data_IF_851770902662
#
_entry.id   IF_851770902662
#
_cell.length_a   1.000
_cell.length_b   1.000
_cell.length_c   1.000
_cell.angle_alpha   90.00
_cell.angle_beta   90.00
_cell.angle_gamma   90.00
#
_symmetry.space_group_name_H-M   'P 1'
#
loop_
_entity.id
_entity.type
_entity.pdbx_description
1 polymer ?
#
# COMPACT_ATOMS: atom_id res chain seq x y z
N UNK A 1 -17.55 -8.22 3.07
CA UNK A 1 -17.89 -7.91 4.01
C UNK A 1 -18.94 -6.32 4.01
N UNK A 2 -19.77 -5.69 4.07
CA UNK A 2 -20.93 -4.53 3.14
C UNK A 2 -19.62 -3.43 2.97
N UNK A 3 -19.59 -2.62 2.24
CA UNK A 3 -18.94 -1.30 2.36
C UNK A 3 -19.22 -0.14 3.41
N UNK A 4 -20.71 -0.14 3.92
CA UNK A 4 -21.07 0.90 4.91
C UNK A 4 -19.94 -0.13 6.10
N UNK A 5 -20.15 -1.36 6.64
CA UNK A 5 -19.16 -1.81 7.44
C UNK A 5 -17.73 -1.37 7.26
N UNK A 6 -17.58 -1.65 6.00
CA UNK A 6 -15.55 -1.45 6.04
C UNK A 6 -15.73 -0.29 6.62
N UNK A 7 -15.87 0.80 5.80
CA UNK A 7 -15.84 2.35 6.10
C UNK A 7 -15.87 2.57 7.68
N UNK A 8 -16.85 1.92 8.92
CA UNK A 8 -16.57 2.46 9.64
C UNK A 8 -15.61 1.59 10.42
N UNK A 9 -15.15 0.35 9.81
CA UNK A 9 -13.96 -0.03 10.23
C UNK A 9 -12.52 0.39 10.07
N UNK A 10 -12.42 1.40 9.08
CA UNK A 10 -11.58 2.21 8.31
C UNK A 10 -10.95 3.29 9.12
N UNK A 11 -12.60 4.19 9.76
CA UNK A 11 -12.57 5.20 10.69
C UNK A 11 -12.53 4.89 11.83
N UNK A 12 -12.89 3.68 12.48
CA UNK A 12 -12.12 2.92 13.72
C UNK A 12 -10.78 2.90 13.76
N UNK A 13 -9.98 2.31 12.79
CA UNK A 13 -8.47 1.76 12.68
C UNK A 13 -7.81 3.62 12.60
N UNK A 14 -8.32 4.52 12.15
CA UNK A 14 -7.94 6.03 11.96
C UNK A 14 -7.99 6.47 13.50
N UNK A 15 -8.96 6.91 13.83
CA UNK A 15 -9.54 6.47 15.85
C UNK A 15 -8.66 6.46 16.47
N UNK A 16 -8.05 4.89 16.25
CA UNK A 16 -7.02 4.59 17.14
C UNK A 16 -5.96 4.75 17.25
N UNK A 17 -5.74 5.42 15.51
CA UNK A 17 -3.81 5.93 15.25
C UNK A 17 -4.22 6.75 15.79
N UNK A 18 -5.15 7.82 15.43
CA UNK A 18 -5.36 9.51 16.14
C UNK A 18 -4.97 9.24 17.72
N UNK A 19 -5.71 8.42 18.28
CA UNK A 19 -5.77 8.41 19.67
C UNK A 19 -4.43 7.61 20.16
N UNK A 20 -3.58 6.94 19.76
CA UNK A 20 -2.23 6.41 20.05
C UNK A 20 -1.54 7.99 19.62
N UNK A 21 -1.36 8.79 18.76
CA UNK A 21 -1.32 9.51 18.20
C UNK A 21 -1.14 10.86 19.58
N UNK A 22 -2.23 11.05 20.03
CA UNK A 22 -2.51 11.94 21.26
C UNK A 22 -1.80 11.24 22.57
N UNK A 23 -1.75 10.27 22.48
CA UNK A 23 -0.92 9.76 23.67
C UNK A 23 0.51 10.04 23.30
N UNK A 24 1.27 9.95 22.35
CA UNK A 24 2.95 10.59 21.94
C UNK A 24 2.69 11.93 22.08
N UNK A 25 2.00 12.65 22.16
CA UNK A 25 1.83 14.40 21.91
C UNK A 25 2.20 13.97 23.67
N UNK A 26 1.38 13.71 24.06
CA UNK A 26 0.87 14.03 25.79
C UNK A 26 2.64 12.78 26.54
N UNK A 27 3.14 12.22 26.27
CA UNK A 27 4.16 11.35 27.18
C UNK A 27 5.71 11.69 26.19
N UNK A 28 5.70 11.85 24.81
CA UNK A 28 6.83 12.02 24.36
C UNK A 28 7.15 13.52 23.54
N UNK A 29 5.94 14.25 23.76
CA UNK A 29 6.34 15.35 22.90
C UNK A 29 5.64 15.67 21.57
N UNK A 30 5.35 17.01 21.45
CA UNK A 30 4.87 17.32 20.21
C UNK A 30 5.39 16.75 18.74
N UNK A 31 7.52 16.87 18.62
CA UNK A 31 7.87 16.55 17.58
C UNK A 31 7.79 14.69 17.54
N UNK A 32 7.51 13.85 18.23
CA UNK A 32 7.95 12.53 17.78
C UNK A 32 5.69 12.22 17.54
N UNK A 33 5.18 13.09 18.66
CA UNK A 33 3.59 13.14 17.37
C UNK A 33 3.78 13.32 16.05
N UNK A 34 4.08 14.64 16.01
CA UNK A 34 4.48 14.79 14.51
C UNK A 34 5.09 13.84 13.16
N UNK A 35 6.15 13.07 13.96
CA UNK A 35 6.95 11.94 12.74
C UNK A 35 5.96 10.93 12.72
N UNK A 36 5.31 10.63 13.93
CA UNK A 36 4.12 9.39 13.95
C UNK A 36 3.53 10.01 13.13
N UNK A 37 2.35 10.59 12.85
CA UNK A 37 1.38 11.31 12.05
C UNK A 37 1.47 11.07 10.42
N UNK A 38 3.57 11.80 10.43
CA UNK A 38 3.94 11.83 9.24
C UNK A 38 4.34 10.26 8.72
N UNK A 39 4.92 9.48 9.45
CA UNK A 39 4.94 8.07 9.23
C UNK A 39 3.60 7.82 9.03
N UNK A 40 2.69 7.51 9.55
CA UNK A 40 0.68 6.91 9.61
C UNK A 40 0.36 7.35 7.83
N UNK A 41 1.05 8.70 7.94
CA UNK A 41 0.54 9.02 6.66
C UNK A 41 1.22 8.40 5.47
N UNK A 42 2.45 8.17 5.23
CA UNK A 42 3.40 8.01 4.80
C UNK A 42 3.35 6.77 4.18
N UNK A 43 2.83 5.52 4.72
CA UNK A 43 2.68 4.56 5.19
C UNK A 43 1.54 4.26 4.71
N UNK A 44 0.45 4.78 5.09
CA UNK A 44 -1.48 4.65 4.63
C UNK A 44 -1.00 5.15 3.41
N UNK A 45 -0.63 5.93 3.04
CA UNK A 45 -0.82 6.23 1.28
C UNK A 45 0.05 5.48 0.30
N UNK A 46 1.47 4.16 0.78
CA UNK A 46 1.80 3.28 -0.31
C UNK A 46 1.12 1.98 0.20
N UNK A 47 0.70 1.74 1.35
CA UNK A 47 -0.44 1.19 1.64
C UNK A 47 -1.46 0.80 0.23
N UNK A 48 -2.11 1.71 -0.09
CA UNK A 48 -3.09 2.00 -0.73
C UNK A 48 -2.91 1.46 -2.01
N UNK A 49 -1.31 1.59 -2.59
CA UNK A 49 -0.76 0.80 -4.13
C UNK A 49 -0.99 -0.43 -3.86
N UNK A 50 0.43 -0.90 -2.47
CA UNK A 50 -0.06 -2.67 -1.92
C UNK A 50 -1.60 -3.18 -2.47
N UNK A 51 -2.63 -2.69 -1.89
CA UNK A 51 -3.83 -2.78 -2.16
C UNK A 51 -4.33 -3.13 -3.72
N UNK A 52 -4.09 -2.56 -4.49
CA UNK A 52 -4.32 -2.43 -6.19
C UNK A 52 -3.67 -3.87 -6.82
N UNK A 53 -2.58 -4.07 -5.93
CA UNK A 53 -1.72 -5.28 -6.64
C UNK A 53 -2.60 -6.41 -5.82
N UNK A 54 -3.14 -6.12 -4.69
CA UNK A 54 -3.62 -7.69 -4.28
C UNK A 54 -4.96 -7.75 -4.63
N UNK A 55 -5.37 -6.49 -5.49
CA UNK A 55 -6.69 -7.09 -6.18
C UNK A 55 -6.35 -8.23 -7.52
N UNK A 56 -5.81 -7.20 -8.09
CA UNK A 56 -5.25 -7.38 -9.42
C UNK A 56 -4.48 -8.86 -9.55
N UNK A 57 -3.90 -9.63 -8.59
CA UNK A 57 -3.73 -10.80 -8.10
C UNK A 57 -5.09 -11.79 -7.59
N UNK A 58 -5.80 -11.30 -6.62
CA UNK A 58 -6.89 -11.97 -6.71
C UNK A 58 -7.88 -12.11 -7.55
N UNK A 59 -8.26 -11.38 -8.60
CA UNK A 59 -8.86 -11.50 -10.03
C UNK A 59 -8.36 -12.18 -10.84
N UNK A 60 -6.67 -12.29 -11.56
CA UNK A 60 -6.06 -12.73 -12.26
C UNK A 60 -6.22 -14.27 -11.45
N UNK A 61 -5.98 -15.04 -10.42
CA UNK A 61 -6.22 -16.50 -9.41
C UNK A 61 -8.06 -16.40 -9.28
N UNK A 62 -8.82 -15.68 -10.21
CA UNK A 62 -9.71 -15.76 -9.81
C UNK A 62 -10.96 -16.18 -8.38
N UNK A 63 -10.20 -16.00 -7.30
CA UNK A 63 -10.41 -15.72 -6.28
C UNK A 63 -11.97 -15.28 -5.65
N UNK A 64 -12.53 -16.24 -5.11
CA UNK A 64 -13.43 -15.80 -4.26
C UNK A 64 -12.94 -14.77 -3.34
N UNK A 65 -14.40 -13.70 -3.19
CA UNK A 65 -14.15 -13.03 -2.01
C UNK A 65 -13.90 -13.35 -0.38
N UNK A 66 -15.00 -14.60 -0.63
CA UNK A 66 -14.80 -15.51 1.06
C UNK A 66 -13.21 -16.11 1.14
N UNK A 67 -12.63 -15.93 0.25
CA UNK A 67 -11.49 -16.66 0.66
C UNK A 67 -10.01 -15.53 0.91
N UNK A 68 -10.15 -14.39 -0.13
CA UNK A 68 -9.61 -13.03 0.53
C UNK A 68 -9.11 -12.74 1.85
N UNK A 69 -10.68 -13.05 2.42
CA UNK A 69 -10.45 -12.60 3.88
C UNK A 69 -9.14 -13.25 4.56
N UNK A 70 -9.40 -14.45 4.08
CA UNK A 70 -7.91 -15.92 4.83
C UNK A 70 -6.76 -15.31 4.36
N UNK A 71 -6.38 -14.87 3.50
CA UNK A 71 -5.35 -14.63 2.64
C UNK A 71 -4.69 -13.08 3.51
N UNK A 72 -5.41 -12.11 3.87
CA UNK A 72 -5.51 -10.76 3.64
C UNK A 72 -5.04 -11.20 5.50
N UNK A 73 -6.04 -11.98 6.20
CA UNK A 73 -5.30 -11.84 7.92
C UNK A 73 -3.62 -12.62 7.96
N UNK A 74 -3.44 -13.42 6.83
CA UNK A 74 -2.17 -14.01 7.20
C UNK A 74 -1.18 -13.21 6.63
N UNK A 75 -1.50 -12.65 5.28
CA UNK A 75 -0.27 -11.80 4.91
C UNK A 75 -0.29 -10.66 5.97
N UNK A 76 -1.28 -9.79 6.14
CA UNK A 76 -1.32 -9.20 7.35
C UNK A 76 -0.36 -9.17 8.49
N UNK A 77 -0.37 -10.63 8.76
CA UNK A 77 0.93 -11.12 10.58
C UNK A 77 1.91 -11.50 9.62
N UNK A 78 2.53 -11.58 8.49
CA UNK A 78 3.71 -11.76 7.55
C UNK A 78 3.97 -10.61 7.84
N UNK A 79 3.44 -9.24 6.92
CA UNK A 79 3.74 -8.37 6.64
C UNK A 79 4.47 -7.19 7.88
N UNK A 80 3.73 -7.59 9.04
CA UNK A 80 4.34 -7.03 10.70
C UNK A 80 5.24 -7.43 11.04
N UNK A 81 5.55 -8.69 10.80
CA UNK A 81 7.01 -9.42 10.85
C UNK A 81 7.95 -8.73 9.87
N UNK A 82 7.94 -8.89 8.51
CA UNK A 82 8.82 -8.62 7.78
C UNK A 82 9.43 -7.34 7.69
N UNK A 83 7.97 -6.35 7.97
CA UNK A 83 8.51 -4.99 8.48
C UNK A 83 9.09 -4.42 9.56
N UNK A 84 9.07 -5.17 10.93
CA UNK A 84 10.01 -5.25 11.41
C UNK A 84 11.58 -5.59 11.45
N UNK A 85 11.32 -6.49 10.49
CA UNK A 85 13.13 -6.63 10.29
C UNK A 85 13.64 -5.95 9.23
N UNK A 86 12.61 -5.52 8.73
CA UNK A 86 13.36 -4.38 7.44
C UNK A 86 13.62 -3.60 8.09
N UNK A 87 13.08 -2.48 9.12
CA UNK A 87 13.23 -1.70 9.54
C UNK A 87 14.38 -1.25 10.77
N UNK A 88 14.21 -2.78 11.43
CA UNK A 88 15.83 -2.48 12.23
C UNK A 88 16.84 -2.93 11.40
N UNK A 89 17.20 -3.64 10.25
CA UNK A 89 17.95 -3.85 9.33
C UNK A 89 18.25 -2.52 8.84
N UNK A 90 17.33 -1.52 8.19
CA UNK A 90 17.22 -0.16 7.84
C UNK A 90 18.06 0.54 8.68
N UNK A 91 17.87 0.75 9.83
CA UNK A 91 18.24 1.74 11.05
C UNK A 91 19.37 1.17 10.90
N UNK A 92 19.98 -0.07 11.11
CA UNK A 92 21.43 -0.42 11.10
C UNK A 92 22.60 -0.52 10.05
N UNK A 93 21.77 -0.03 8.88
CA UNK A 93 22.21 0.66 7.42
C UNK A 93 22.05 1.92 7.62
N UNK A 94 21.24 2.62 8.01
CA UNK A 94 21.54 3.77 8.03
C UNK A 94 22.60 4.73 8.98
N UNK A 95 22.77 4.21 9.93
CA UNK A 95 23.78 4.67 11.28
C UNK A 95 25.31 4.40 11.07
N UNK A 96 25.06 3.33 9.88
CA UNK A 96 26.55 3.13 9.19
C UNK A 96 26.93 3.11 8.21
N UNK A 97 25.91 3.64 7.10
CA UNK A 97 25.73 4.30 5.78
C UNK A 97 25.10 5.29 5.78
N UNK A 98 25.36 7.01 6.40
CA UNK A 98 24.42 8.18 6.32
C UNK A 98 24.50 8.11 4.74
N UNK A 99 25.23 8.13 3.82
CA UNK A 99 24.84 8.39 2.24
C UNK A 99 23.91 7.20 1.73
N UNK A 100 23.38 6.75 2.58
CA UNK A 100 22.36 6.15 1.96
C UNK A 100 21.09 6.65 1.71
N UNK A 101 20.91 7.41 2.72
CA UNK A 101 19.89 8.27 2.14
C UNK A 101 19.67 8.90 0.80
N UNK A 102 20.11 8.73 0.49
CA UNK A 102 20.31 10.01 -1.02
C UNK A 102 20.15 8.40 -1.83
N UNK A 103 20.88 7.66 -1.77
CA UNK A 103 20.53 6.34 -3.02
C UNK A 103 18.20 5.75 -2.39
N UNK A 104 18.68 6.17 -1.33
CA UNK A 104 16.79 5.77 -1.21
C UNK A 104 15.89 7.30 -1.38
N UNK A 105 16.46 8.38 -1.54
CA UNK A 105 16.17 9.44 -2.53
C UNK A 105 16.01 9.01 -4.12
N UNK A 106 16.86 8.60 -4.74
CA UNK A 106 16.97 8.13 -6.29
C UNK A 106 15.76 7.23 -5.85
N UNK A 107 16.08 6.53 -6.03
CA UNK A 107 15.02 5.25 -5.85
C UNK A 107 13.41 5.54 -5.22
N UNK A 108 12.96 6.70 -4.55
CA UNK A 108 11.51 6.76 -4.74
C UNK A 108 11.33 8.03 -5.80
N UNK A 109 12.26 8.73 -6.01
CA UNK A 109 12.09 9.67 -7.25
C UNK A 109 11.65 8.29 -8.42
N UNK A 110 12.91 7.80 -8.63
CA UNK A 110 12.58 6.77 -9.79
C UNK A 110 10.96 5.78 -9.87
N UNK A 111 10.77 5.22 -8.52
CA UNK A 111 9.64 4.57 -8.25
C UNK A 111 8.13 5.58 -8.44
N UNK A 112 8.16 7.01 -7.95
CA UNK A 112 7.43 7.66 -8.52
C UNK A 112 7.27 8.26 -9.25
N UNK A 113 8.35 8.95 -10.44
CA UNK A 113 8.22 8.90 -11.86
C UNK A 113 7.97 7.27 -12.82
N UNK A 114 8.24 6.34 -12.62
CA UNK A 114 7.90 4.89 -12.97
C UNK A 114 6.23 5.39 -12.96
N UNK A 115 5.60 5.00 -11.66
CA UNK A 115 4.16 4.78 -11.26
C UNK A 115 3.50 5.88 -11.76
N UNK A 116 3.90 7.31 -12.42
CA UNK A 116 3.11 8.28 -12.80
C UNK A 116 3.48 8.07 -14.36
N UNK A 117 4.05 7.65 -15.32
CA UNK A 117 4.56 7.54 -16.15
C UNK A 117 4.14 5.78 -17.16
N UNK A 118 4.25 5.14 -15.79
CA UNK A 118 3.28 3.76 -16.52
C UNK A 118 2.08 4.18 -17.32
N UNK A 119 1.90 3.91 -18.67
CA UNK A 119 0.91 4.04 -18.98
C UNK A 119 -0.26 2.73 -18.54
N UNK A 120 -1.91 3.39 -18.52
CA UNK A 120 -2.74 2.74 -17.91
C UNK A 120 -2.94 1.77 -19.08
N UNK A 121 -2.43 0.57 -19.99
CA UNK A 121 -2.90 -0.38 -20.36
C UNK A 121 -3.47 -1.11 -19.37
N UNK A 122 -4.41 -1.07 -19.02
CA UNK A 122 -5.66 -1.68 -18.08
C UNK A 122 -5.15 -3.06 -18.69
N UNK A 123 -4.18 -4.33 -18.06
CA UNK A 123 -4.87 -5.75 -17.75
C UNK A 123 -3.45 -6.73 -18.04
N UNK A 124 -2.85 -6.15 -18.72
CA UNK A 124 -1.48 -7.02 -19.50
C UNK A 124 -0.13 -7.10 -19.22
N UNK A 125 0.41 -6.17 -18.71
CA UNK A 125 1.88 -6.20 -18.91
C UNK A 125 2.55 -5.87 -17.70
N UNK A 126 2.26 -6.27 -15.96
CA UNK A 126 3.26 -7.43 -15.50
C UNK A 126 2.91 -8.43 -14.63
N UNK A 127 2.20 -9.04 -14.96
CA UNK A 127 1.60 -10.27 -14.34
C UNK A 127 2.09 -11.52 -15.14
N UNK A 128 2.17 -11.39 -16.91
CA UNK A 128 2.67 -12.57 -17.42
C UNK A 128 4.24 -13.34 -16.80
N UNK A 129 5.19 -12.68 -16.17
CA UNK A 129 6.72 -12.71 -15.85
C UNK A 129 6.49 -13.06 -14.21
N UNK A 130 5.68 -12.50 -13.19
CA UNK A 130 5.98 -13.12 -11.79
C UNK A 130 4.97 -14.41 -12.02
N UNK A 131 3.33 -14.74 -12.65
CA UNK A 131 2.81 -15.48 -12.67
C UNK A 131 3.61 -16.89 -13.15
N UNK A 132 4.17 -16.47 -14.48
CA UNK A 132 4.89 -17.57 -14.91
C UNK A 132 6.45 -18.24 -14.19
N UNK A 133 7.21 -17.22 -13.19
CA UNK A 133 8.28 -17.38 -12.60
C UNK A 133 7.34 -18.46 -11.45
N UNK A 134 6.32 -18.12 -10.71
CA UNK A 134 5.83 -18.79 -9.87
C UNK A 134 5.28 -20.25 -10.10
N UNK A 135 4.68 -20.34 -11.54
CA UNK A 135 4.00 -21.76 -12.36
C UNK A 135 5.44 -22.29 -12.23
N UNK A 136 6.71 -22.29 -12.36
CA UNK A 136 8.02 -22.84 -11.92
C UNK A 136 8.05 -23.61 -11.04
N UNK A 137 8.02 -22.65 -9.71
CA UNK A 137 8.67 -22.96 -8.59
C UNK A 137 7.89 -23.54 -7.72
N UNK A 138 6.36 -23.78 -7.60
CA UNK A 138 5.48 -24.63 -7.10
C UNK A 138 4.50 -25.24 -7.59
N UNK A 139 4.54 -26.71 -7.67
CA UNK A 139 3.35 -27.30 -8.34
C UNK A 139 2.30 -27.16 -7.89
N UNK A 140 1.46 -25.99 -8.70
CA UNK A 140 0.01 -25.50 -7.80
C UNK A 140 -0.95 -26.53 -8.62
N UNK A 141 -2.30 -26.99 -7.86
CA UNK A 141 -3.45 -27.75 -8.09
C UNK A 141 -4.37 -26.80 -8.92
N UNK A 142 -4.51 -27.46 -10.52
CA UNK A 142 -4.98 -26.55 -11.20
C UNK A 142 -7.06 -26.28 -10.69
N UNK A 143 -7.29 -26.85 -9.23
CA UNK A 143 -8.27 -26.55 -8.89
C UNK A 143 -7.96 -25.93 -7.75
N UNK A 144 -9.35 -24.85 -7.10
CA UNK A 144 -9.26 -24.23 -6.52
C UNK A 144 -10.19 -25.32 -5.29
N UNK A 145 -9.50 -25.68 -3.95
CA UNK A 145 -9.70 -26.46 -2.73
C UNK A 145 -10.25 -25.61 -1.74
N UNK A 146 -11.18 -25.27 -1.52
CA UNK A 146 -11.67 -24.00 -0.62
C UNK A 146 -10.82 -23.40 -0.09
N UNK A 147 -11.07 -23.57 1.36
CA UNK A 147 -9.92 -23.02 2.48
C UNK A 147 -8.81 -23.13 2.55
N UNK A 148 -8.19 -24.32 2.04
CA UNK A 148 -6.99 -25.27 2.62
C UNK A 148 -5.68 -24.84 1.95
N UNK A 149 -4.94 -24.35 2.79
CA UNK A 149 -3.33 -24.12 1.76
C UNK A 149 -2.51 -25.01 1.23
N UNK A 150 -2.65 -26.59 1.47
CA UNK A 150 -2.24 -27.29 1.28
C UNK A 150 -3.58 -28.79 0.92
N UNK A 151 -3.43 -29.08 0.14
CA UNK A 151 -3.98 -30.29 -0.42
C UNK A 151 -3.23 -31.97 -0.24
N UNK A 152 -3.45 -32.55 0.36
CA UNK A 152 -2.63 -33.84 -0.19
C UNK A 152 -3.11 -34.97 -1.19
N UNK A 153 -2.65 -34.69 -2.43
CA UNK A 153 -3.02 -35.81 -3.40
C UNK A 153 -2.08 -36.48 -4.30
N UNK A 154 -2.29 -38.15 -3.74
CA UNK A 154 -1.52 -39.14 -4.45
C UNK A 154 -0.29 -39.26 -3.62
N UNK A 155 -0.31 -39.03 -2.13
CA UNK A 155 0.44 -39.39 -1.01
C UNK A 155 1.12 -37.83 -0.77
N UNK A 156 1.55 -37.15 -2.18
CA UNK A 156 2.26 -35.27 -2.23
C UNK A 156 1.55 -34.54 -1.63
N UNK A 157 2.04 -33.62 -1.24
CA UNK A 157 1.71 -32.36 -0.34
C UNK A 157 1.83 -31.46 -1.37
N UNK A 158 1.01 -31.11 -1.97
CA UNK A 158 0.87 -30.07 -3.24
C UNK A 158 0.25 -28.50 -2.63
N UNK A 159 0.48 -27.22 -2.95
CA UNK A 159 0.15 -26.08 -2.29
C UNK A 159 -1.05 -25.84 -3.40
N UNK A 160 -2.10 -25.11 -2.49
CA UNK A 160 -2.91 -24.58 -3.06
C UNK A 160 -2.92 -23.25 -3.61
N UNK A 161 -4.11 -22.54 -5.05
CA UNK A 161 -4.07 -21.38 -5.17
C UNK A 161 -3.81 -20.65 -4.17
N UNK A 162 -4.53 -21.00 -2.84
CA UNK A 162 -4.83 -19.74 -2.09
C UNK A 162 -3.06 -19.23 -1.27
N UNK A 163 -2.71 -20.59 -1.32
CA UNK A 163 -0.94 -20.67 -0.54
C UNK A 163 -0.09 -19.84 -1.30
N UNK A 164 -0.11 -20.02 -2.98
CA UNK A 164 0.78 -19.36 -3.75
C UNK A 164 0.62 -17.75 -4.07
N UNK A 165 -0.97 -17.27 -3.64
CA UNK A 165 -0.77 -15.98 -3.68
C UNK A 165 -0.63 -15.62 -2.45
N UNK A 166 -0.74 -16.30 -1.21
CA UNK A 166 -0.25 -15.74 0.13
C UNK A 166 1.37 -15.63 -0.05
N UNK A 167 2.39 -16.22 -0.74
CA UNK A 167 3.33 -16.31 -0.92
C UNK A 167 3.83 -14.77 -1.77
N UNK A 168 2.95 -15.08 -2.93
CA UNK A 168 3.18 -13.65 -3.57
C UNK A 168 2.78 -12.21 -2.89
N UNK A 169 1.62 -12.21 -1.95
CA UNK A 169 1.82 -11.05 -1.59
C UNK A 169 2.84 -10.55 -0.09
N UNK A 170 3.39 -11.95 0.53
CA UNK A 170 4.43 -11.64 1.56
C UNK A 170 5.51 -10.97 0.62
N UNK A 171 5.94 -11.60 -0.59
CA UNK A 171 6.80 -11.03 -1.71
C UNK A 171 6.35 -9.84 -1.86
N UNK A 172 5.52 -9.38 -2.07
CA UNK A 172 5.03 -8.21 -2.68
C UNK A 172 5.75 -7.09 -1.74
N UNK A 173 5.53 -7.63 -0.56
CA UNK A 173 5.29 -6.66 0.90
C UNK A 173 7.04 -6.34 0.95
N UNK A 174 7.60 -6.94 0.34
CA UNK A 174 9.27 -7.34 0.17
C UNK A 174 9.32 -6.17 -0.52
N UNK A 175 9.03 -6.27 -1.43
CA UNK A 175 9.39 -5.51 -2.65
C UNK A 175 8.60 -3.64 -2.16
N UNK A 176 7.66 -3.68 -1.96
CA UNK A 176 7.48 -2.72 -0.89
C UNK A 176 7.82 -1.86 -0.31
N UNK A 177 8.62 -2.53 0.27
CA UNK A 177 9.58 -2.24 1.37
C UNK A 177 10.90 -1.51 1.04
N UNK A 178 10.79 -1.60 -0.19
CA UNK A 178 12.22 -0.49 -0.90
C UNK A 178 11.35 0.45 -1.15
N UNK A 179 10.20 0.69 -1.16
CA UNK A 179 9.92 2.66 -1.66
C UNK A 179 9.19 2.70 -0.17
N UNK A 180 8.59 2.30 0.89
CA UNK A 180 8.11 2.46 2.04
C UNK A 180 8.76 2.51 3.05
N UNK A 181 10.32 1.79 2.98
CA UNK A 181 11.49 2.08 3.95
C UNK A 181 11.96 3.35 4.15
N UNK A 182 12.58 3.55 2.94
CA UNK A 182 13.44 4.62 2.90
C UNK A 182 12.40 6.30 3.03
N UNK A 183 11.10 6.23 2.50
CA UNK A 183 9.96 6.95 3.09
C UNK A 183 9.73 7.20 4.40
N UNK A 184 9.48 6.38 5.02
CA UNK A 184 9.61 6.61 6.32
C UNK A 184 10.59 7.13 7.44
N UNK A 185 11.98 7.18 6.73
CA UNK A 185 13.06 7.24 7.48
C UNK A 185 13.66 8.59 6.70
N UNK A 186 12.55 9.16 5.93
CA UNK A 186 12.83 10.94 5.69
C UNK A 186 11.94 11.66 6.83
N UNK A 187 11.29 10.46 7.55
CA UNK A 187 10.07 11.54 8.44
C UNK A 187 10.91 11.41 10.30
N UNK A 188 11.01 9.79 9.90
CA UNK A 188 11.81 9.80 11.74
C UNK A 188 12.99 8.03 11.58
N UNK A 189 14.06 8.65 11.99
CA UNK A 189 14.95 6.92 12.38
C UNK A 189 14.50 6.38 13.98
N UNK A 190 13.83 7.17 14.46
CA UNK A 190 13.31 6.44 15.83
C UNK A 190 12.89 5.07 15.22
N UNK A 191 13.39 3.86 15.89
CA UNK A 191 12.51 2.38 15.50
C UNK A 191 10.98 2.56 16.52
N UNK A 192 10.90 2.93 17.29
CA UNK A 192 9.51 2.76 18.10
C UNK A 192 8.27 3.95 17.53
N UNK A 193 9.05 4.94 17.16
CA UNK A 193 7.88 5.69 16.09
C UNK A 193 7.47 5.30 14.82
N UNK A 194 8.78 4.74 13.78
CA UNK A 194 8.70 4.10 12.45
C UNK A 194 8.20 3.03 12.38
N UNK A 195 8.30 2.46 13.73
CA UNK A 195 7.43 0.93 13.55
C UNK A 195 6.03 0.82 14.46
N UNK A 196 5.38 1.77 15.08
CA UNK A 196 4.26 2.14 15.51
C UNK A 196 3.42 2.74 14.34
N UNK A 197 3.65 3.66 13.35
CA UNK A 197 3.38 4.25 13.14
C UNK A 197 3.30 3.15 11.38
N UNK A 198 3.28 2.61 11.27
CA UNK A 198 3.43 1.31 10.22
C UNK A 198 2.34 0.05 10.72
N UNK A 199 2.70 -0.06 11.85
CA UNK A 199 2.05 -0.78 12.62
C UNK A 199 0.45 -0.30 12.41
N UNK A 200 -0.17 0.80 12.94
CA UNK A 200 -1.26 1.18 13.10
C UNK A 200 -1.81 1.29 10.97
N UNK A 201 -0.90 1.78 10.12
CA UNK A 201 -1.55 1.65 8.79
C UNK A 201 -1.69 0.57 8.32
N UNK A 202 -0.31 -0.72 8.70
CA UNK A 202 -1.00 -2.16 7.99
C UNK A 202 -2.24 -2.63 8.85
N UNK A 203 -2.83 -2.42 9.94
CA UNK A 203 -4.10 -2.83 10.64
C UNK A 203 -5.27 -2.66 10.18
N UNK A 204 -5.39 -1.32 9.49
CA UNK A 204 -6.60 -0.54 8.81
C UNK A 204 -6.35 -1.18 6.98
N UNK A 205 -5.42 -1.94 6.45
CA UNK A 205 -5.46 -2.70 5.13
C UNK A 205 -6.56 -3.47 5.21
N UNK A 206 -7.20 -4.54 5.43
CA UNK A 206 -7.90 -5.25 5.65
C UNK A 206 -9.59 -4.82 4.96
N UNK A 207 -9.84 -3.68 6.01
CA UNK A 207 -10.93 -2.80 5.73
C UNK A 207 -10.76 -2.26 4.82
N UNK A 208 -9.44 -1.26 4.69
CA UNK A 208 -9.23 -0.69 3.90
C UNK A 208 -9.67 -1.46 1.88
N UNK A 209 -8.82 -3.10 1.86
CA UNK A 209 -9.17 -3.34 1.02
C UNK A 209 -10.36 -3.48 0.48
N UNK A 210 -11.08 -4.06 1.35
CA UNK A 210 -12.95 -4.26 1.00
C UNK A 210 -13.41 -2.45 0.78
N UNK A 211 -13.26 -1.89 0.84
CA UNK A 211 -13.54 -0.21 0.19
C UNK A 211 -12.82 0.17 -1.09
N UNK A 212 -12.11 -0.29 -1.05
CA UNK A 212 -11.07 -0.11 -2.21
C UNK A 212 -11.40 -0.77 -3.31
N UNK A 213 -12.03 -2.50 -3.32
CA UNK A 213 -12.71 -3.43 -4.28
C UNK A 213 -14.11 -3.12 -4.45
N UNK A 214 -14.58 -2.40 -3.53
CA UNK A 214 -15.90 -1.94 -3.94
C UNK A 214 -16.04 -0.65 -4.90
N UNK A 215 -14.99 0.13 -5.00
CA UNK A 215 -14.45 1.52 -5.64
C UNK A 215 -13.66 1.69 -6.43
N UNK A 216 -13.39 0.09 -6.98
CA UNK A 216 -12.04 0.24 -7.69
C UNK A 216 -11.83 1.09 -8.73
N UNK A 217 -13.26 1.47 -9.86
CA UNK A 217 -13.89 2.49 -10.79
C UNK A 217 -12.93 3.78 -10.10
N UNK A 218 -13.35 3.80 -9.23
CA UNK A 218 -13.59 5.20 -8.31
C UNK A 218 -12.17 6.16 -7.99
N UNK A 219 -11.35 4.86 -8.21
CA UNK A 219 -9.93 5.19 -7.07
C UNK A 219 -8.94 5.17 -7.84
N UNK A 220 -8.80 5.58 -9.62
CA UNK A 220 -7.57 5.90 -10.50
C UNK A 220 -6.65 6.82 -10.15
N UNK A 221 -6.99 7.53 -10.21
CA UNK A 221 -6.29 8.53 -9.42
C UNK A 221 -5.37 9.17 -8.30
N UNK A 222 -5.57 8.12 -7.34
CA UNK A 222 -4.91 7.88 -6.31
C UNK A 222 -3.37 7.61 -6.19
N UNK A 223 -3.39 6.64 -7.38
CA UNK A 223 -2.01 6.19 -8.02
C UNK A 223 -0.96 7.06 -8.06
N UNK A 224 -1.34 8.58 -8.41
CA UNK A 224 -0.80 10.01 -9.14
C UNK A 224 -0.79 10.16 -7.81
N UNK A 225 -1.23 10.76 -6.86
CA UNK A 225 -1.19 10.87 -5.53
C UNK A 225 -0.07 10.19 -4.63
N UNK A 226 -0.26 9.06 -4.72
CA UNK A 226 1.72 8.39 -4.14
C UNK A 226 2.36 8.66 -4.82
N UNK A 227 2.31 8.72 -6.17
CA UNK A 227 3.71 8.79 -7.12
C UNK A 227 4.54 10.50 -6.50
N UNK A 228 3.30 11.54 -6.21
CA UNK A 228 3.70 12.44 -6.21
C UNK A 228 4.44 12.64 -4.76
N UNK A 229 3.78 11.92 -3.73
CA UNK A 229 4.32 11.76 -2.40
C UNK A 229 5.71 11.02 -2.60
N UNK A 230 5.93 9.90 -3.25
CA UNK A 230 6.81 9.09 -3.49
C UNK A 230 8.31 10.18 -3.87
N UNK A 231 7.76 10.73 -5.18
CA UNK A 231 8.65 11.67 -5.84
C UNK A 231 9.10 13.28 -4.99
N UNK A 232 8.27 13.44 -3.87
CA UNK A 232 8.19 14.95 -3.14
C UNK A 232 8.97 14.01 -2.34
N UNK A 233 9.44 12.97 -1.45
CA UNK A 233 9.92 12.54 -0.43
C UNK A 233 11.40 12.06 -0.91
N UNK A 234 11.54 11.38 -2.00
CA UNK A 234 12.99 11.38 -2.42
C UNK A 234 13.70 12.68 -2.96
N UNK A 235 13.12 13.68 -3.50
CA UNK A 235 13.11 15.09 -3.56
C UNK A 235 14.01 15.67 -1.71
N UNK A 236 12.97 15.20 -0.83
CA UNK A 236 13.16 15.69 0.60
C UNK A 236 14.86 14.94 0.79
N UNK A 237 14.55 13.67 0.66
CA UNK A 237 16.28 13.38 1.13
C UNK A 237 17.03 13.92 0.23
N UNK A 238 17.18 13.92 -0.80
CA UNK A 238 18.11 14.87 -1.59
C UNK A 238 18.09 16.01 -1.02
N UNK A 239 17.35 16.99 -0.91
CA UNK A 239 17.67 18.29 -0.68
C UNK A 239 18.58 18.11 0.80
N UNK A 240 18.92 17.45 1.55
CA UNK A 240 19.28 16.90 3.35
C UNK A 240 21.02 17.12 2.44
N UNK A 241 21.43 16.84 1.18
CA UNK A 241 22.97 17.11 0.70
C UNK A 241 22.72 18.85 0.86
N UNK A 242 22.12 19.07 0.95
CA UNK A 242 22.67 20.79 1.00
C UNK A 242 22.46 21.29 2.15
N UNK A 243 22.00 20.34 3.21
CA UNK A 243 21.95 20.83 4.34
C UNK A 243 20.94 21.85 5.17
N UNK A 244 19.57 21.63 4.11
CA UNK A 244 18.57 22.05 4.15
C UNK A 244 17.59 20.81 4.51
N UNK A 245 16.84 21.21 5.71
CA UNK A 245 16.15 20.11 6.24
C UNK A 245 14.48 21.24 5.69
N UNK A 246 14.19 20.12 5.16
CA UNK A 246 11.89 20.34 5.26
C UNK A 246 11.71 19.98 6.62
N UNK A 247 11.12 20.92 7.54
CA UNK A 247 10.45 20.66 8.79
C UNK A 247 9.36 19.72 8.33
N UNK A 248 9.00 18.87 9.66
CA UNK A 248 8.07 17.48 9.23
C UNK A 248 6.82 18.39 8.90
N UNK A 249 6.72 19.39 9.72
CA UNK A 249 4.70 20.06 9.57
C UNK A 249 4.87 20.27 7.70
N UNK A 250 5.58 20.96 7.03
CA UNK A 250 5.96 21.45 5.54
C UNK A 250 5.50 19.72 5.46
N UNK A 251 5.91 18.64 5.60
CA UNK A 251 6.23 17.45 5.11
C UNK A 251 4.75 17.19 4.93
N UNK A 252 4.05 17.18 6.38
CA UNK A 252 2.88 16.71 6.61
C UNK A 252 1.63 17.42 5.96
N UNK A 253 2.36 18.87 5.47
CA UNK A 253 1.03 19.39 4.91
C UNK A 253 0.77 18.98 3.53
N UNK A 254 2.42 18.87 2.83
CA UNK A 254 2.10 18.72 1.24
C UNK A 254 1.48 17.35 1.22
N UNK A 255 1.94 15.97 1.91
CA UNK A 255 1.98 14.72 1.86
C UNK A 255 0.07 14.57 1.99
N UNK A 256 -0.77 15.31 3.11
CA UNK A 256 -2.03 15.37 3.43
C UNK A 256 -2.80 15.95 2.24
N UNK A 257 -2.23 17.17 1.55
CA UNK A 257 -2.77 17.67 0.66
C UNK A 257 -2.87 16.79 -0.49
N UNK A 258 -1.83 16.62 -0.86
CA UNK A 258 -1.16 15.25 -2.68
C UNK A 258 -2.57 14.25 -2.14
N UNK A 259 -2.88 13.48 -0.92
CA UNK A 259 -3.52 12.73 -0.66
C UNK A 259 -5.12 13.29 -1.08
N UNK A 260 -5.51 14.01 -0.04
CA UNK A 260 -6.69 14.62 -0.06
C UNK A 260 -7.49 15.02 -1.36
N UNK A 261 -6.07 15.62 -2.48
CA UNK A 261 -6.27 16.58 -3.50
C UNK A 261 -7.00 15.48 -4.53
N UNK A 262 -5.83 13.95 -4.59
CA UNK A 262 -5.91 12.78 -5.47
C UNK A 262 -7.32 12.35 -5.12
N UNK A 263 -7.78 12.05 -4.22
CA UNK A 263 -9.06 11.61 -3.49
C UNK A 263 -10.22 12.07 -4.33
N UNK A 264 -9.96 13.73 -3.74
CA UNK A 264 -11.13 14.18 -4.37
C UNK A 264 -11.05 14.53 -6.28
N UNK A 265 -10.09 14.46 -6.61
CA UNK A 265 -9.56 14.42 -8.29
C UNK A 265 -10.63 12.92 -8.47
N UNK A 266 -10.01 11.67 -7.71
CA UNK A 266 -10.45 10.45 -7.94
C UNK A 266 -12.24 10.88 -8.10
N UNK A 267 -12.74 11.04 -7.21
CA UNK A 267 -14.36 11.44 -7.10
C UNK A 267 -15.17 12.02 -7.56
N UNK A 268 -14.35 13.13 -8.16
CA UNK A 268 -15.25 14.31 -9.47
C UNK A 268 -14.97 13.86 -10.62
N UNK A 269 -13.93 13.50 -10.85
CA UNK A 269 -13.89 12.66 -12.48
C UNK A 269 -14.42 11.64 -12.70
N UNK A 270 -14.38 10.77 -11.74
CA UNK A 270 -15.75 9.73 -11.93
C UNK A 270 -17.09 9.55 -11.53
N UNK A 271 -17.66 10.83 -11.21
CA UNK A 271 -18.84 11.22 -11.03
C UNK A 271 -18.85 12.05 -12.27
N UNK A 272 -18.42 12.85 -12.77
CA UNK A 272 -18.23 13.15 -14.26
C UNK A 272 -18.74 12.10 -15.41
N UNK A 273 -17.60 10.73 -15.17
CA UNK A 273 -17.93 9.81 -16.20
C UNK A 273 -19.02 9.07 -16.29
N UNK A 274 -19.54 8.77 -15.21
CA UNK A 274 -20.97 8.18 -14.80
C UNK A 274 -21.94 8.99 -15.41
N UNK A 275 -21.96 10.33 -15.22
CA UNK A 275 -22.74 11.17 -15.98
C UNK A 275 -23.15 11.22 -17.39
N UNK A 276 -21.87 11.52 -18.14
CA UNK A 276 -21.40 11.31 -19.32
C UNK A 276 -22.06 9.79 -19.93
N UNK A 277 -21.62 8.82 -18.87
CA UNK A 277 -22.52 7.70 -19.57
C UNK A 277 -24.07 7.63 -19.63
N UNK A 278 -24.39 8.08 -18.71
CA UNK A 278 -25.91 8.35 -18.40
C UNK A 278 -26.63 8.70 -19.52
N UNK A 279 -26.19 9.78 -19.64
CA UNK A 279 -26.32 10.93 -21.04
C UNK A 279 -26.30 10.46 -22.33
N UNK A 280 -25.47 9.16 -22.42
CA UNK A 280 -25.01 8.47 -23.78
C UNK A 280 -26.25 7.35 -23.76
N UNK A 281 -26.97 7.10 -22.92
CA UNK A 281 -27.49 6.01 -22.75
C UNK A 281 -28.71 6.23 -22.80
N UNK A 282 -29.24 7.51 -22.10
CA UNK A 282 -30.75 8.01 -22.65
C UNK A 282 -30.95 8.57 -23.99
N UNK A 283 -29.78 8.97 -24.25
CA UNK A 283 -29.76 9.58 -26.27
C UNK A 283 -29.50 8.02 -27.03
N UNK A 284 -29.66 7.19 -26.40
CA UNK A 284 -29.43 6.02 -27.49
C UNK A 284 -31.07 5.28 -27.21
N UNK A 285 -31.74 5.35 -26.42
CA UNK A 285 -33.13 4.66 -26.00
C UNK A 285 -34.10 5.58 -26.78
N UNK A 286 -33.96 6.86 -27.20
CA UNK A 286 -34.63 7.83 -27.65
C UNK A 286 -34.69 8.10 -28.77
N UNK A 287 -33.52 7.08 -29.96
CA UNK A 287 -33.34 6.74 -31.65
C UNK A 287 -33.94 5.22 -31.86
#
# INVERSE_FOLDING_TARGET
MSTKRAIRFVLLWIGLAVLFNAGIYIFEGQHKALEFLGGYMIELSLSVDNLFLFLILFTSFGIKPQYQRRVLNYGIMGAIVLRLVFILLGITIINKIHWILYVFGIILIISGAKMMFSSEEAGDHKDSKVLKVLGKILPVTDTLHEEKFFVRQNHILHATPLFAILVLIEFSDILFAIDSIPAIFSISTDPFIVYTSNIFAILGLRSLYFVLAAMQEKFKYVKYGVALILMFTGVKLGILFFHIEITIIYSLVTIFTILLGSVIVSVLVNKHQEKKKEEIKLKKVDL
#
